data_IF_083774403537
#
_entry.id   IF_083774403537
#
_cell.length_a   1.000
_cell.length_b   1.000
_cell.length_c   1.000
_cell.angle_alpha   90.00
_cell.angle_beta   90.00
_cell.angle_gamma   90.00
#
_symmetry.space_group_name_H-M   'P 1'
#
loop_
_entity.id
_entity.type
_entity.pdbx_description
1 polymer ?
#
# COMPACT_ATOMS: atom_id res chain seq x y z
N UNK A 1 1.06 64.90 -0.33
CA UNK A 1 1.07 63.39 0.91
C UNK A 1 -0.31 62.95 0.94
N UNK A 2 -1.84 63.52 1.00
CA UNK A 2 -2.80 62.55 0.78
C UNK A 2 -2.76 61.55 -0.25
N UNK A 3 -2.66 62.19 -1.69
CA UNK A 3 -2.84 61.17 -2.42
C UNK A 3 -1.87 59.90 -2.84
N UNK A 4 -0.55 59.99 -1.83
CA UNK A 4 0.47 59.04 -2.02
C UNK A 4 0.38 58.09 -0.86
N UNK A 5 -0.42 58.38 -0.28
CA UNK A 5 -1.22 57.82 1.33
C UNK A 5 -2.44 56.75 0.82
N UNK A 6 -3.32 57.28 -0.90
CA UNK A 6 -4.60 56.82 -1.13
C UNK A 6 -3.94 55.92 -1.89
N UNK A 7 -2.34 55.80 -2.72
CA UNK A 7 -1.81 54.70 -3.32
C UNK A 7 -1.85 53.73 -2.74
N UNK A 8 -1.01 53.80 -1.82
CA UNK A 8 -0.07 53.02 -1.11
C UNK A 8 -1.51 52.12 -0.52
N UNK A 9 -2.36 52.61 -0.04
CA UNK A 9 -3.71 52.05 0.38
C UNK A 9 -4.42 51.56 -0.78
N UNK A 10 -4.65 51.73 -2.04
CA UNK A 10 -4.79 51.00 -2.81
C UNK A 10 -4.16 49.35 -3.09
N UNK A 11 -2.49 49.90 -3.37
CA UNK A 11 -2.14 48.41 -3.52
C UNK A 11 -1.88 47.54 -2.43
N UNK A 12 -2.14 48.08 -1.10
CA UNK A 12 -2.21 46.92 -0.17
C UNK A 12 -3.84 46.35 -0.58
N UNK A 13 -4.61 46.83 -0.71
CA UNK A 13 -6.16 46.52 -0.98
C UNK A 13 -5.84 45.85 -2.18
N UNK A 14 -5.33 46.01 -3.58
CA UNK A 14 -5.39 44.92 -4.49
C UNK A 14 -4.31 43.52 -4.16
N UNK A 15 -2.96 44.05 -3.43
CA UNK A 15 -2.13 42.51 -3.25
C UNK A 15 -3.16 41.65 -1.83
N UNK A 16 -3.62 42.09 -1.20
CA UNK A 16 -5.07 41.43 -0.01
C UNK A 16 -5.63 40.37 -1.24
N UNK A 17 -6.60 41.73 -1.98
CA UNK A 17 -7.42 40.73 -2.89
C UNK A 17 -6.76 39.44 -3.57
N UNK A 18 -5.67 39.34 -4.32
CA UNK A 18 -4.96 38.53 -4.96
C UNK A 18 -4.94 37.94 -3.90
N UNK A 19 -4.11 37.88 -2.73
CA UNK A 19 -3.66 36.91 -1.83
C UNK A 19 -5.03 35.98 -0.79
N UNK A 20 -6.13 36.65 -0.95
CA UNK A 20 -7.38 36.12 -0.86
C UNK A 20 -7.86 35.58 -1.71
N UNK A 21 -7.81 35.08 -3.12
CA UNK A 21 -8.12 34.52 -3.79
C UNK A 21 -7.59 33.08 -4.27
N UNK A 22 -6.10 33.55 -4.19
CA UNK A 22 -4.79 32.22 -3.93
C UNK A 22 -5.54 31.61 -2.19
N UNK A 23 -5.39 32.14 -1.44
CA UNK A 23 -5.96 31.57 -0.13
C UNK A 23 -7.42 30.30 -0.86
N UNK A 24 -7.83 30.80 -1.20
CA UNK A 24 -9.32 30.32 -1.50
C UNK A 24 -8.94 28.97 -2.60
N UNK A 25 -8.40 28.76 -3.70
CA UNK A 25 -7.62 28.20 -4.41
C UNK A 25 -7.38 27.07 -4.17
N UNK A 26 -5.89 27.66 -2.36
CA UNK A 26 -5.26 26.29 -2.01
C UNK A 26 -6.39 25.61 -0.99
N UNK A 27 -7.43 26.08 -0.76
CA UNK A 27 -8.65 25.63 0.67
C UNK A 27 -9.20 24.29 -0.15
N UNK A 28 -9.62 24.74 -1.73
CA UNK A 28 -10.16 23.94 -2.10
C UNK A 28 -9.55 22.68 -2.63
N UNK A 29 -8.07 23.19 -3.23
CA UNK A 29 -7.04 22.23 -3.45
C UNK A 29 -6.72 21.45 -2.41
N UNK A 30 -7.00 21.88 -0.86
CA UNK A 30 -6.50 20.97 -0.01
C UNK A 30 -7.79 19.81 0.62
N UNK A 31 -9.02 20.43 0.50
CA UNK A 31 -10.10 19.30 0.36
C UNK A 31 -10.32 18.64 -0.71
N UNK A 32 -9.69 18.90 -1.87
CA UNK A 32 -9.56 17.36 -2.67
C UNK A 32 -8.46 16.98 -2.13
N UNK A 33 -7.54 16.88 -1.84
CA UNK A 33 -6.63 16.01 -1.40
C UNK A 33 -6.61 15.42 -0.41
N UNK A 34 -7.28 15.85 0.68
CA UNK A 34 -7.68 15.39 2.13
C UNK A 34 -8.77 13.97 1.68
N UNK A 35 -10.11 14.48 0.48
CA UNK A 35 -10.48 13.45 0.49
C UNK A 35 -9.50 12.48 -0.72
N UNK A 36 -9.35 12.47 -1.26
CA UNK A 36 -8.41 11.34 -1.72
C UNK A 36 -7.26 10.89 -0.85
N UNK A 37 -6.88 11.45 0.11
CA UNK A 37 -6.31 10.50 0.83
C UNK A 37 -6.79 9.65 1.96
N UNK A 38 -8.19 10.22 2.41
CA UNK A 38 -8.71 9.11 2.89
C UNK A 38 -9.19 7.72 2.28
N UNK A 39 -9.78 8.00 0.96
CA UNK A 39 -9.78 6.95 -0.20
C UNK A 39 -8.73 6.33 -0.31
N UNK A 40 -7.57 6.63 -0.70
CA UNK A 40 -6.66 5.93 -0.66
C UNK A 40 -6.31 4.76 1.38
N UNK A 41 -6.49 5.41 2.31
CA UNK A 41 -6.88 5.12 3.27
C UNK A 41 -7.45 3.78 3.33
N UNK A 42 -8.73 4.00 2.88
CA UNK A 42 -9.70 3.16 2.94
C UNK A 42 -9.09 1.70 1.70
N UNK A 43 -9.09 2.10 0.58
CA UNK A 43 -8.52 1.19 -0.04
C UNK A 43 -6.99 0.43 0.66
N UNK A 44 -6.09 1.07 1.06
CA UNK A 44 -4.94 0.17 1.78
C UNK A 44 -5.39 -0.53 2.72
N UNK A 45 -6.97 -0.17 3.29
CA UNK A 45 -6.76 -1.09 4.65
C UNK A 45 -7.27 -2.65 4.21
N UNK A 46 -8.58 -2.05 3.20
CA UNK A 46 -9.02 -3.18 2.27
C UNK A 46 -7.86 -4.06 1.89
N UNK A 47 -6.66 -3.57 1.63
CA UNK A 47 -5.56 -4.28 1.16
C UNK A 47 -4.84 -5.47 2.13
N UNK A 48 -4.66 -4.19 2.49
CA UNK A 48 -3.75 -4.85 4.18
C UNK A 48 -4.80 -6.27 4.55
N UNK A 49 -6.16 -6.60 4.85
CA UNK A 49 -6.88 -7.53 5.10
C UNK A 49 -7.04 -8.58 4.21
N UNK A 50 -6.93 -8.52 2.65
CA UNK A 50 -6.15 -8.95 1.87
C UNK A 50 -5.21 -9.80 2.07
N UNK A 51 -3.92 -9.36 2.36
CA UNK A 51 -2.82 -9.77 2.31
C UNK A 51 -2.88 -10.82 3.37
N UNK A 52 -3.57 -10.12 5.21
CA UNK A 52 -3.36 -11.02 6.22
C UNK A 52 -4.32 -11.99 5.94
N UNK A 53 -5.63 -12.20 5.27
CA UNK A 53 -6.45 -13.62 5.09
C UNK A 53 -5.17 -14.64 3.87
N UNK A 54 -4.96 -14.23 2.76
CA UNK A 54 -3.80 -14.61 1.47
C UNK A 54 -2.82 -15.47 2.71
N UNK A 55 -2.15 -14.71 4.06
CA UNK A 55 -1.43 -15.09 4.54
C UNK A 55 -1.38 -16.12 5.50
N UNK A 56 -2.67 -15.88 5.96
CA UNK A 56 -3.24 -17.02 7.26
C UNK A 56 -3.47 -18.62 5.65
N UNK A 57 -4.17 -18.55 4.94
CA UNK A 57 -4.07 -19.13 3.79
C UNK A 57 -3.09 -20.32 3.21
N UNK A 58 -2.24 -19.09 2.81
CA UNK A 58 -0.92 -19.66 2.84
C UNK A 58 0.11 -20.26 3.89
N UNK A 59 -0.68 -20.24 4.92
CA UNK A 59 0.43 -20.90 6.53
C UNK A 59 -0.69 -22.31 6.62
N UNK A 60 -1.80 -22.12 6.30
CA UNK A 60 -2.57 -23.77 5.79
C UNK A 60 -2.39 -24.38 5.05
N UNK A 61 -2.16 -23.90 3.85
CA UNK A 61 -1.85 -24.83 2.56
C UNK A 61 0.21 -25.75 3.06
N UNK A 62 0.61 -24.29 3.03
CA UNK A 62 2.34 -24.92 3.94
C UNK A 62 1.89 -26.39 4.82
N UNK A 63 1.14 -26.06 6.05
CA UNK A 63 0.88 -27.15 7.23
C UNK A 63 0.81 -28.21 6.36
N UNK A 64 -0.55 -28.38 5.68
CA UNK A 64 -0.65 -29.07 4.88
C UNK A 64 0.03 -29.82 3.70
N UNK A 65 1.07 -29.12 3.07
CA UNK A 65 2.12 -29.58 2.72
C UNK A 65 2.99 -30.03 3.57
N UNK A 66 3.69 -29.93 4.36
CA UNK A 66 4.41 -30.59 5.51
C UNK A 66 3.99 -31.62 6.01
N UNK A 67 2.65 -32.14 6.57
CA UNK A 67 1.76 -33.10 6.37
C UNK A 67 1.88 -34.43 5.66
N UNK A 68 1.78 -33.74 4.46
CA UNK A 68 1.89 -34.91 3.29
C UNK A 68 3.03 -35.14 2.92
N UNK A 69 3.87 -33.98 2.87
CA UNK A 69 5.71 -34.95 2.75
C UNK A 69 5.79 -35.58 4.21
N UNK A 70 5.65 -35.80 5.39
CA UNK A 70 6.13 -36.26 6.13
C UNK A 70 5.81 -37.90 5.59
N UNK A 71 4.50 -37.65 5.73
CA UNK A 71 3.85 -39.53 5.17
C UNK A 71 4.61 -40.02 4.02
N UNK A 72 4.65 -39.09 3.26
CA UNK A 72 4.61 -39.94 2.05
C UNK A 72 6.32 -39.66 1.72
N UNK A 73 7.37 -38.68 2.56
CA UNK A 73 9.05 -38.86 2.31
C UNK A 73 9.32 -40.52 2.28
N UNK A 74 9.34 -41.14 3.09
CA UNK A 74 9.60 -42.73 2.95
C UNK A 74 9.43 -43.13 0.94
N UNK A 75 8.70 -42.86 0.63
CA UNK A 75 8.34 -43.15 -0.83
C UNK A 75 8.92 -42.45 -1.74
N UNK A 76 8.75 -40.94 -1.53
CA UNK A 76 9.03 -39.84 -2.29
C UNK A 76 10.65 -39.96 -2.36
N UNK A 77 10.97 -39.55 -1.17
CA UNK A 77 12.29 -39.45 -0.91
C UNK A 77 13.67 -40.53 -2.03
N UNK A 78 13.08 -41.55 -1.79
CA UNK A 78 13.62 -42.66 -2.71
C UNK A 78 13.42 -42.75 -4.03
N UNK A 79 12.59 -41.79 -4.33
CA UNK A 79 12.43 -41.87 -6.23
C UNK A 79 12.56 -40.29 -6.79
N UNK A 80 12.46 -39.24 -5.55
CA UNK A 80 13.23 -38.33 -6.19
C UNK A 80 12.38 -37.24 -6.97
N UNK A 81 11.25 -37.58 -7.08
CA UNK A 81 9.76 -37.31 -8.17
C UNK A 81 10.22 -35.99 -8.31
N UNK A 82 9.76 -35.06 -9.42
CA UNK A 82 9.51 -34.01 -9.33
C UNK A 82 8.45 -32.71 -8.64
N UNK A 83 7.59 -33.84 -7.96
CA UNK A 83 6.84 -32.97 -7.44
C UNK A 83 7.38 -33.04 -5.49
N UNK A 84 7.87 -34.11 -5.52
CA UNK A 84 9.05 -33.72 -3.88
C UNK A 84 9.90 -32.71 -3.93
N UNK A 85 10.81 -32.25 -5.05
CA UNK A 85 11.51 -31.40 -5.11
C UNK A 85 10.50 -30.17 -5.26
N UNK A 86 9.73 -29.71 -5.89
CA UNK A 86 8.68 -28.49 -5.73
C UNK A 86 8.14 -28.60 -4.21
N UNK A 87 7.87 -29.34 -4.00
CA UNK A 87 7.09 -29.36 -2.21
C UNK A 87 8.36 -28.65 -1.48
N UNK A 88 9.38 -29.65 -1.77
CA UNK A 88 10.74 -29.55 -0.36
C UNK A 88 11.16 -28.17 -0.59
N UNK A 89 11.00 -27.63 -1.84
CA UNK A 89 11.34 -25.61 -1.74
C UNK A 89 10.48 -25.04 -1.68
N UNK A 90 9.07 -25.38 -1.99
CA UNK A 90 7.95 -24.91 -0.74
C UNK A 90 7.54 -24.64 0.46
N UNK A 91 8.34 -25.38 0.77
CA UNK A 91 8.72 -25.46 2.16
C UNK A 91 9.93 -24.96 2.99
N UNK A 92 11.06 -24.48 1.84
CA UNK A 92 12.46 -23.80 2.14
C UNK A 92 13.38 -24.33 2.26
N UNK A 93 13.32 -26.04 1.68
CA UNK A 93 14.31 -26.98 1.35
C UNK A 93 15.10 -26.65 0.47
N UNK A 94 16.91 -26.70 0.80
CA UNK A 94 17.52 -26.61 -0.38
C UNK A 94 17.21 -27.62 -1.19
N UNK A 95 16.96 -27.69 -2.53
CA UNK A 95 17.07 -28.86 -3.77
C UNK A 95 18.83 -28.75 -3.83
N UNK A 96 19.80 -30.20 -3.64
CA UNK A 96 20.61 -30.66 -3.82
C UNK A 96 20.33 -30.66 -5.62
N UNK A 97 21.16 -30.23 -6.35
CA UNK A 97 20.43 -30.26 -7.80
C UNK A 97 21.69 -31.57 -8.67
#
# INVERSE_FOLDING_TARGET
MAEVYMQLEMERFIELKRAEEENVKLRESNEILTRDLFERIDYNGKLAKQNIDAAKETEKLREALEKVMEVEAPIMEGWETPAYKIAHQALGGETHG
#
